data_IF_129046643926
#
_entry.id   IF_129046643926
#
_cell.length_a   1.000
_cell.length_b   1.000
_cell.length_c   1.000
_cell.angle_alpha   90.00
_cell.angle_beta   90.00
_cell.angle_gamma   90.00
#
_symmetry.space_group_name_H-M   'P 1'
#
loop_
_entity.id
_entity.type
_entity.pdbx_description
1 polymer ?
#
# COMPACT_ATOMS: atom_id res chain seq x y z
N UNK A 1 5.79 -16.68 6.83
CA UNK A 1 6.90 -17.24 5.25
C UNK A 1 5.55 -17.39 4.10
N UNK A 2 5.82 -16.95 2.66
CA UNK A 2 5.02 -17.34 1.85
C UNK A 2 5.34 -18.86 1.81
N UNK A 3 4.09 -19.60 1.59
CA UNK A 3 3.72 -21.08 1.69
C UNK A 3 4.33 -21.35 -0.46
N UNK A 4 5.08 -22.34 -0.08
CA UNK A 4 5.08 -22.67 -1.55
C UNK A 4 4.19 -22.38 -2.74
N UNK A 5 4.40 -21.15 -3.29
CA UNK A 5 3.25 -21.05 -4.21
C UNK A 5 3.05 -22.29 -5.04
N UNK A 6 2.14 -22.24 -5.45
CA UNK A 6 1.46 -23.73 -6.24
C UNK A 6 2.12 -22.77 -7.57
N UNK A 7 2.34 -24.28 -8.06
CA UNK A 7 3.33 -24.02 -10.06
C UNK A 7 1.89 -24.18 -10.29
N UNK A 8 1.57 -22.94 -11.37
CA UNK A 8 1.04 -22.96 -12.83
C UNK A 8 1.38 -23.19 -13.91
N UNK A 9 1.01 -24.23 -14.85
CA UNK A 9 1.84 -24.43 -16.04
C UNK A 9 1.48 -23.55 -17.20
N UNK A 10 2.14 -22.97 -17.40
CA UNK A 10 2.65 -21.73 -18.30
C UNK A 10 2.52 -20.61 -17.92
N UNK A 11 3.05 -20.20 -16.46
CA UNK A 11 2.99 -19.00 -15.74
C UNK A 11 4.17 -18.46 -14.99
N UNK A 12 4.91 -18.05 -15.37
CA UNK A 12 6.02 -17.23 -14.28
C UNK A 12 5.63 -16.41 -13.19
N UNK A 13 5.98 -17.06 -12.06
CA UNK A 13 5.64 -16.64 -10.57
C UNK A 13 6.15 -15.30 -10.48
N UNK A 14 6.18 -14.15 -9.96
CA UNK A 14 6.40 -12.82 -10.09
C UNK A 14 6.72 -12.77 -8.72
N UNK A 15 7.36 -12.13 -7.78
CA UNK A 15 7.32 -11.75 -6.53
C UNK A 15 8.07 -10.28 -5.88
N UNK A 16 7.05 -9.72 -6.16
CA UNK A 16 7.23 -8.16 -5.76
C UNK A 16 7.70 -7.67 -4.30
N UNK A 17 7.26 -9.02 -3.35
CA UNK A 17 8.01 -8.57 -1.69
C UNK A 17 9.07 -8.57 -1.21
N UNK A 18 9.76 -7.82 -0.67
CA UNK A 18 11.13 -7.33 -0.13
C UNK A 18 12.05 -8.40 0.37
N UNK A 19 11.53 -9.19 0.22
CA UNK A 19 12.14 -10.30 0.98
C UNK A 19 12.86 -11.72 -0.03
N UNK A 20 11.97 -11.58 -1.40
CA UNK A 20 11.75 -12.98 -1.80
C UNK A 20 12.76 -12.69 -3.59
N UNK A 21 13.49 -11.44 -3.52
CA UNK A 21 14.13 -11.53 -4.40
C UNK A 21 15.42 -12.30 -5.08
N UNK A 22 15.71 -13.62 -4.14
CA UNK A 22 16.37 -14.22 -4.42
C UNK A 22 15.98 -15.25 -4.58
N UNK A 23 14.78 -15.93 -4.94
CA UNK A 23 14.08 -17.23 -5.13
C UNK A 23 14.67 -17.24 -6.23
N UNK A 24 14.62 -18.59 -6.77
CA UNK A 24 14.93 -19.49 -8.15
C UNK A 24 13.70 -20.18 -8.49
N UNK A 25 12.30 -19.97 -7.78
CA UNK A 25 11.23 -20.87 -8.44
C UNK A 25 10.30 -19.69 -9.26
N UNK A 26 10.97 -18.25 -9.84
CA UNK A 26 10.39 -17.17 -10.44
C UNK A 26 11.09 -15.86 -10.39
N UNK A 27 10.46 -14.85 -10.81
CA UNK A 27 11.30 -13.76 -10.43
C UNK A 27 10.98 -12.74 -9.77
N UNK A 28 12.14 -12.78 -9.12
CA UNK A 28 12.02 -11.65 -8.00
C UNK A 28 12.05 -10.02 -8.67
N UNK A 29 11.17 -9.20 -7.73
CA UNK A 29 11.27 -7.98 -7.87
C UNK A 29 11.43 -6.81 -7.26
N UNK A 30 12.19 -6.73 -6.05
CA UNK A 30 11.82 -6.46 -4.53
C UNK A 30 11.10 -4.59 -4.61
N UNK A 31 12.23 -4.35 -5.91
CA UNK A 31 11.81 -3.13 -6.22
C UNK A 31 10.95 -2.32 -5.98
N UNK A 32 9.89 -3.19 -6.47
CA UNK A 32 8.20 -2.83 -5.98
C UNK A 32 7.77 -3.28 -4.95
N UNK A 33 8.84 -3.48 -3.77
CA UNK A 33 7.92 -3.38 -2.32
C UNK A 33 7.67 -2.47 -1.79
N UNK A 34 6.46 -1.98 -1.40
CA UNK A 34 6.50 -0.63 -0.43
C UNK A 34 7.60 -0.29 0.27
N UNK A 35 8.07 -1.05 0.67
CA UNK A 35 9.19 -1.25 1.40
C UNK A 35 10.51 -0.59 1.14
N UNK A 36 10.43 -0.30 -0.59
CA UNK A 36 11.69 -0.10 -1.25
C UNK A 36 11.06 1.07 -2.27
N UNK A 37 9.95 1.31 -2.29
CA UNK A 37 9.14 2.45 -3.17
C UNK A 37 9.31 3.45 -2.21
N UNK A 38 10.00 4.83 -2.19
CA UNK A 38 10.11 5.65 -1.77
C UNK A 38 11.27 6.50 -2.02
N UNK A 39 11.49 7.98 -1.68
CA UNK A 39 10.42 8.78 -0.83
C UNK A 39 9.10 9.48 -1.00
N UNK A 40 8.41 9.78 -0.23
CA UNK A 40 7.04 10.04 -0.56
C UNK A 40 6.89 11.89 0.05
N UNK A 41 6.98 12.51 -1.02
CA UNK A 41 6.96 13.84 -0.81
C UNK A 41 5.43 13.91 -0.95
N UNK A 42 4.66 14.10 0.71
CA UNK A 42 3.17 14.25 0.56
C UNK A 42 2.77 15.69 1.07
N UNK A 43 3.43 16.41 1.31
CA UNK A 43 3.05 18.13 1.69
C UNK A 43 2.51 18.43 2.62
N UNK A 44 2.35 17.12 3.95
CA UNK A 44 1.53 17.45 4.79
C UNK A 44 1.88 18.99 6.20
N UNK A 45 1.28 19.54 5.93
CA UNK A 45 2.09 20.35 6.89
C UNK A 45 2.85 19.80 8.09
N UNK A 46 3.71 20.31 8.88
CA UNK A 46 4.07 19.62 10.37
C UNK A 46 4.84 18.38 10.09
N UNK A 47 4.76 17.69 9.34
CA UNK A 47 5.16 15.82 8.78
C UNK A 47 6.51 15.95 7.67
N UNK A 48 7.65 15.23 8.32
CA UNK A 48 8.53 15.02 6.95
C UNK A 48 8.22 14.17 6.05
N UNK A 49 8.77 14.66 5.37
CA UNK A 49 8.87 13.48 3.74
C UNK A 49 9.11 11.92 4.77
N UNK A 50 8.20 10.37 4.02
CA UNK A 50 8.37 9.59 4.45
C UNK A 50 9.39 8.87 3.93
N UNK A 51 10.16 8.68 4.22
CA UNK A 51 11.31 7.51 3.56
C UNK A 51 10.98 6.36 2.44
N UNK A 52 9.66 5.74 3.36
CA UNK A 52 9.32 4.61 2.02
C UNK A 52 8.10 4.51 2.08
N UNK A 53 6.87 4.21 0.95
CA UNK A 53 5.80 3.96 0.99
C UNK A 53 5.36 3.34 2.23
N UNK A 54 6.07 1.96 2.70
CA UNK A 54 5.30 1.29 3.74
C UNK A 54 5.15 2.17 4.79
N UNK A 55 6.27 2.98 5.43
CA UNK A 55 6.19 3.37 6.57
C UNK A 55 5.17 4.80 6.21
N UNK A 56 5.01 5.07 5.16
CA UNK A 56 3.80 6.84 4.82
C UNK A 56 2.42 5.85 5.41
N UNK A 57 2.56 4.60 4.51
CA UNK A 57 0.62 3.74 5.32
C UNK A 57 0.54 3.54 6.54
N UNK A 58 1.58 2.91 7.23
CA UNK A 58 1.45 2.56 8.58
C UNK A 58 1.72 3.41 9.65
N UNK A 59 2.36 4.91 9.60
CA UNK A 59 2.47 5.49 10.51
C UNK A 59 0.91 6.50 10.31
N UNK A 60 0.65 6.29 9.02
CA UNK A 60 -0.81 7.12 8.98
C UNK A 60 -1.93 6.66 9.81
N UNK A 61 -1.57 5.44 10.18
CA UNK A 61 -2.67 4.62 10.99
C UNK A 61 -2.85 4.83 12.29
N UNK A 62 -4.24 5.20 12.82
CA UNK A 62 -4.53 5.40 14.39
C UNK A 62 -5.28 4.04 14.47
N UNK A 63 -4.62 3.81 16.23
CA UNK A 63 -5.67 2.73 16.87
C UNK A 63 -6.10 3.55 17.83
N UNK A 64 -7.06 2.72 18.49
CA UNK A 64 -8.31 3.48 19.39
C UNK A 64 -7.47 3.68 20.83
N UNK A 65 -6.08 3.40 20.84
CA UNK A 65 -5.55 3.46 22.01
C UNK A 65 -4.36 4.60 22.11
N UNK A 66 -4.33 5.06 20.99
CA UNK A 66 -3.69 6.15 20.34
C UNK A 66 -4.32 7.65 20.32
N UNK A 67 -5.25 7.79 20.71
CA UNK A 67 -6.39 8.88 20.66
C UNK A 67 -6.97 8.91 21.51
N UNK A 68 -6.99 10.10 21.71
CA UNK A 68 -7.74 10.95 23.19
C UNK A 68 -9.26 10.81 23.07
N UNK A 69 -9.50 11.77 23.87
CA UNK A 69 -11.19 11.43 23.96
C UNK A 69 -12.32 12.42 22.96
N UNK A 70 -11.10 13.00 22.28
CA UNK A 70 -11.81 13.83 21.39
C UNK A 70 -11.46 13.57 19.58
N UNK A 71 -11.09 12.03 20.11
CA UNK A 71 -10.73 11.24 19.29
C UNK A 71 -9.63 11.32 17.85
N UNK A 72 -8.53 12.40 18.81
CA UNK A 72 -7.56 12.89 18.07
C UNK A 72 -5.76 12.46 18.50
N UNK A 73 -5.10 12.55 17.89
CA UNK A 73 -4.45 11.31 18.24
C UNK A 73 -3.55 12.15 19.27
N UNK A 74 -2.40 11.85 20.47
CA UNK A 74 -1.99 12.08 21.26
C UNK A 74 -0.77 12.42 20.90
N UNK A 75 0.08 13.55 21.69
CA UNK A 75 1.13 13.98 21.27
C UNK A 75 2.07 12.84 20.99
N UNK A 76 1.89 12.08 22.00
CA UNK A 76 3.07 10.69 21.82
C UNK A 76 3.10 9.92 20.46
N UNK A 77 1.83 9.64 20.11
CA UNK A 77 1.53 8.97 19.07
C UNK A 77 1.88 9.77 17.69
N UNK A 78 1.82 11.64 17.55
CA UNK A 78 2.80 12.25 16.79
C UNK A 78 4.10 11.90 16.52
N UNK A 79 4.80 12.23 17.76
CA UNK A 79 6.15 12.05 17.54
C UNK A 79 6.33 10.64 17.00
N UNK A 80 6.14 9.57 17.59
CA UNK A 80 5.73 8.31 17.05
C UNK A 80 5.96 8.35 15.36
N UNK A 81 5.02 8.82 14.64
CA UNK A 81 4.96 9.14 13.55
C UNK A 81 5.70 9.77 12.72
N UNK A 82 6.61 11.08 12.73
CA UNK A 82 7.49 11.27 12.95
C UNK A 82 8.26 10.63 12.51
N UNK A 83 9.07 10.17 13.48
CA UNK A 83 10.12 9.09 13.67
C UNK A 83 9.97 7.83 12.57
N UNK A 84 8.47 7.59 12.53
CA UNK A 84 8.40 6.30 11.33
C UNK A 84 8.51 6.70 10.19
N UNK A 85 8.43 8.21 9.57
CA UNK A 85 8.02 8.50 8.64
C UNK A 85 9.46 8.61 8.27
N UNK A 86 10.73 9.05 9.24
CA UNK A 86 11.95 9.47 8.73
C UNK A 86 13.08 8.10 9.02
N UNK A 87 12.48 6.65 9.64
CA UNK A 87 13.15 5.90 9.40
C UNK A 87 13.46 5.03 8.04
N UNK A 88 14.69 5.05 8.16
CA UNK A 88 15.00 4.01 6.74
C UNK A 88 14.29 2.35 6.16
N UNK A 89 13.75 1.99 8.31
CA UNK A 89 13.47 1.09 7.95
C UNK A 89 12.38 0.46 8.19
N UNK A 90 11.78 0.00 6.47
CA UNK A 90 10.08 -0.08 7.07
C UNK A 90 9.94 -1.06 8.07
N UNK A 91 8.61 -0.46 8.70
CA UNK A 91 7.85 -1.51 9.82
C UNK A 91 6.29 -2.31 8.96
N UNK A 92 6.67 -3.37 8.77
CA UNK A 92 5.60 -3.96 8.10
C UNK A 92 4.23 -3.63 9.40
N UNK A 93 4.74 -3.70 10.15
CA UNK A 93 3.34 -3.16 11.22
C UNK A 93 3.88 -1.92 11.74
N UNK A 94 3.50 -1.31 12.57
CA UNK A 94 3.14 -0.18 13.44
C UNK A 94 3.69 -0.23 15.07
N UNK A 95 3.30 -1.54 15.54
CA UNK A 95 2.76 -2.17 16.76
C UNK A 95 3.15 -3.77 16.23
N UNK A 96 3.32 -4.02 17.35
CA UNK A 96 3.20 -5.91 17.08
C UNK A 96 2.09 -6.33 17.30
N UNK A 97 1.96 -7.97 16.72
CA UNK A 97 0.62 -8.26 17.06
C UNK A 97 0.03 -8.30 18.19
N UNK A 98 0.89 -8.63 19.42
CA UNK A 98 0.52 -8.80 20.75
C UNK A 98 -0.51 -7.44 20.87
N UNK A 99 0.57 -6.32 20.51
CA UNK A 99 -0.56 -4.86 21.34
C UNK A 99 -2.05 -4.84 19.93
N UNK A 100 -1.94 -5.05 18.42
CA UNK A 100 -3.69 -4.85 18.36
C UNK A 100 -4.03 -5.68 18.18
N UNK A 101 -3.97 -6.53 18.47
CA UNK A 101 -4.60 -8.08 18.56
C UNK A 101 -5.54 -7.94 19.98
N UNK A 102 -5.04 -7.00 20.63
CA UNK A 102 -5.83 -6.91 22.36
C UNK A 102 -6.59 -5.21 21.76
N UNK A 103 -6.60 -5.02 20.44
CA UNK A 103 -7.53 -4.06 20.34
C UNK A 103 -8.65 -3.75 19.17
N UNK A 104 -8.55 -5.17 18.71
CA UNK A 104 -9.46 -6.01 17.15
C UNK A 104 -8.53 -6.28 16.32
N UNK A 105 -9.12 -6.10 15.42
CA UNK A 105 -8.51 -6.36 13.95
C UNK A 105 -6.97 -5.90 14.03
N UNK A 106 -5.77 -6.36 13.71
CA UNK A 106 -4.73 -6.13 13.01
C UNK A 106 -4.42 -5.48 11.94
N UNK A 107 -5.57 -5.59 11.07
CA UNK A 107 -5.46 -4.50 10.10
C UNK A 107 -6.40 -3.26 9.92
N UNK A 108 -7.20 -3.58 10.76
CA UNK A 108 -8.23 -2.25 10.61
C UNK A 108 -8.25 -1.49 11.95
N UNK A 109 -7.24 0.07 11.24
CA UNK A 109 -7.10 1.10 11.75
C UNK A 109 -8.32 1.38 12.34
N UNK A 110 -8.85 2.71 13.65
CA UNK A 110 -9.54 3.21 13.85
C UNK A 110 -10.03 4.57 12.54
N UNK A 111 -8.91 5.33 11.95
CA UNK A 111 -9.21 5.50 11.01
C UNK A 111 -7.23 5.77 10.16
N UNK A 112 -7.35 6.47 9.53
CA UNK A 112 -6.07 6.93 8.72
C UNK A 112 -5.86 8.45 8.79
N UNK A 113 -4.66 9.06 9.38
CA UNK A 113 -4.57 10.70 9.38
C UNK A 113 -3.78 11.28 8.31
N UNK A 114 -4.25 11.89 7.47
CA UNK A 114 -4.09 12.90 6.77
C UNK A 114 -4.20 14.51 7.25
N UNK A 115 -3.50 15.22 6.47
CA UNK A 115 -3.87 16.74 6.91
C UNK A 115 -3.73 18.10 5.24
N UNK A 116 -4.75 18.58 5.53
CA UNK A 116 -4.88 19.47 4.52
C UNK A 116 -3.77 20.53 4.56
N UNK A 117 -3.28 21.70 3.46
CA UNK A 117 -2.31 22.10 2.92
C UNK A 117 -2.78 23.15 4.31
N UNK A 118 -3.85 23.88 5.04
CA UNK A 118 -4.23 24.35 5.71
C UNK A 118 -3.90 23.87 7.22
N UNK A 119 -3.44 22.43 7.20
CA UNK A 119 -3.22 21.95 8.82
C UNK A 119 -4.27 21.17 9.04
N UNK A 120 -5.86 21.57 8.41
CA UNK A 120 -7.07 20.57 9.27
C UNK A 120 -6.68 19.51 8.63
N UNK A 121 -6.84 18.68 9.77
CA UNK A 121 -6.94 16.82 10.15
C UNK A 121 -8.19 16.15 9.21
N UNK A 122 -7.95 15.32 8.37
CA UNK A 122 -8.75 14.65 7.79
C UNK A 122 -8.71 12.84 8.12
N UNK A 123 -10.08 12.46 8.52
CA UNK A 123 -9.61 11.28 8.87
C UNK A 123 -10.41 10.25 8.15
N UNK A 124 -9.62 9.15 7.90
CA UNK A 124 -10.01 8.34 6.70
C UNK A 124 -10.20 6.63 6.83
N UNK A 125 -11.15 6.62 6.59
CA UNK A 125 -11.89 4.88 6.72
C UNK A 125 -10.64 4.04 6.34
N UNK A 126 -11.03 2.58 6.44
CA UNK A 126 -9.98 1.69 5.69
C UNK A 126 -10.20 1.48 4.28
N UNK A 127 -11.41 1.83 3.87
CA UNK A 127 -11.25 2.08 2.28
C UNK A 127 -10.93 3.07 1.72
N UNK A 128 -11.31 4.31 2.40
CA UNK A 128 -10.85 5.81 1.68
C UNK A 128 -9.55 6.13 1.73
N UNK A 129 -8.50 5.23 2.47
CA UNK A 129 -7.07 5.47 2.95
C UNK A 129 -6.40 4.60 1.64
N UNK A 130 -6.88 3.96 1.26
CA UNK A 130 -6.65 3.13 0.11
C UNK A 130 -6.28 3.55 -1.11
N UNK A 131 -7.32 4.79 -1.51
CA UNK A 131 -6.64 5.94 -2.37
C UNK A 131 -4.92 6.38 -2.34
N UNK A 132 -4.47 6.74 -1.24
CA UNK A 132 -3.04 7.14 -1.19
C UNK A 132 -1.85 6.46 -1.00
N UNK A 133 -2.32 4.98 -0.65
CA UNK A 133 -1.06 4.09 -1.30
C UNK A 133 -1.16 3.58 -2.15
N UNK A 134 -2.31 3.10 -3.36
CA UNK A 134 -2.02 2.92 -4.36
C UNK A 134 -1.71 3.97 -5.25
N UNK A 135 -2.23 5.19 -5.03
CA UNK A 135 -1.35 6.43 -6.16
C UNK A 135 -0.01 6.45 -5.87
N UNK A 136 0.70 6.61 -3.99
CA UNK A 136 1.93 6.89 -4.42
C UNK A 136 2.68 5.55 -5.37
N UNK A 137 2.02 4.57 -4.50
CA UNK A 137 2.36 3.14 -5.37
C UNK A 137 1.97 3.43 -6.70
N UNK A 138 1.31 3.22 -7.42
CA UNK A 138 1.56 4.18 -9.06
C UNK A 138 2.98 4.62 -9.15
N UNK A 139 2.83 6.20 -8.83
CA UNK A 139 3.35 7.33 -9.30
C UNK A 139 4.71 6.32 -9.18
N UNK A 140 5.75 5.58 -7.86
CA UNK A 140 7.00 5.04 -7.68
C UNK A 140 7.11 4.18 -8.37
N UNK A 141 6.25 2.72 -8.71
CA UNK A 141 6.27 1.53 -8.73
C UNK A 141 6.62 1.69 -10.60
N UNK A 142 5.71 2.60 -11.58
CA UNK A 142 5.75 2.73 -12.42
C UNK A 142 7.12 3.35 -13.44
N UNK A 143 8.25 3.69 -12.85
CA UNK A 143 9.54 4.17 -12.67
C UNK A 143 10.45 3.10 -12.31
N UNK A 144 10.30 2.08 -11.74
CA UNK A 144 10.86 1.28 -11.25
C UNK A 144 11.58 0.36 -12.75
N UNK A 145 12.81 0.15 -12.89
CA UNK A 145 13.07 -1.12 -13.97
C UNK A 145 12.21 -2.38 -13.71
N UNK A 146 11.86 -2.59 -12.23
CA UNK A 146 11.63 -4.08 -12.61
C UNK A 146 9.83 -3.76 -12.75
N UNK A 147 9.35 -2.85 -12.68
CA UNK A 147 8.02 -2.62 -13.52
C UNK A 147 8.04 -2.99 -14.78
N UNK A 148 8.57 -2.23 -15.77
CA UNK A 148 9.15 -1.70 -17.27
C UNK A 148 9.41 -3.10 -17.48
N UNK A 149 10.48 -3.69 -16.58
CA UNK A 149 10.47 -5.71 -17.31
C UNK A 149 8.93 -6.57 -17.36
N UNK A 150 8.75 -6.15 -16.29
CA UNK A 150 7.01 -7.15 -16.36
C UNK A 150 6.39 -6.50 -17.27
N UNK A 151 6.52 -5.51 -17.62
CA UNK A 151 5.46 -4.88 -18.85
C UNK A 151 6.14 -5.45 -20.19
N UNK A 152 7.50 -5.29 -20.03
CA UNK A 152 8.33 -6.27 -21.67
C UNK A 152 8.09 -7.58 -21.41
N UNK A 153 7.71 -8.15 -20.64
CA UNK A 153 7.83 -9.96 -20.46
C UNK A 153 6.30 -10.10 -20.81
N UNK A 154 5.06 -9.33 -20.56
CA UNK A 154 4.27 -9.29 -20.69
C UNK A 154 3.60 -9.06 -22.59
N UNK A 155 4.67 -8.35 -23.27
CA UNK A 155 4.69 -7.90 -24.48
C UNK A 155 5.16 -9.06 -25.29
N UNK A 156 6.41 -10.03 -24.78
CA UNK A 156 6.82 -11.36 -25.10
C UNK A 156 6.30 -12.37 -25.12
N UNK A 157 5.03 -12.48 -24.08
CA UNK A 157 3.92 -13.72 -24.48
C UNK A 157 3.83 -14.24 -23.24
N UNK A 158 4.38 -13.60 -21.83
CA UNK A 158 5.06 -14.30 -20.98
C UNK A 158 3.72 -13.89 -19.78
N UNK A 159 2.39 -15.37 -19.50
CA UNK A 159 1.64 -15.43 -18.32
C UNK A 159 2.17 -15.44 -16.98
N UNK A 160 2.01 -13.88 -16.27
CA UNK A 160 2.75 -13.45 -14.92
C UNK A 160 1.93 -14.56 -13.94
N UNK A 161 2.18 -14.56 -13.29
CA UNK A 161 1.37 -15.09 -11.39
C UNK A 161 1.90 -14.22 -10.48
N UNK A 162 1.11 -13.26 -10.03
CA UNK A 162 2.03 -12.47 -9.03
C UNK A 162 1.95 -13.01 -7.77
N UNK A 163 2.83 -13.31 -6.68
CA UNK A 163 2.49 -14.39 -6.00
C UNK A 163 3.08 -13.06 -4.49
N UNK A 164 2.27 -13.20 -3.95
CA UNK A 164 2.65 -12.38 -2.34
C UNK A 164 1.51 -12.87 -0.88
N UNK A 165 1.88 -11.78 -0.35
CA UNK A 165 1.01 -12.38 0.69
C UNK A 165 -0.57 -12.12 1.22
N UNK A 166 -0.88 -11.26 0.74
CA UNK A 166 -2.44 -10.43 0.37
C UNK A 166 -2.96 -10.87 -1.23
N UNK A 167 -1.93 -11.95 -1.92
CA UNK A 167 -2.75 -11.91 -3.20
C UNK A 167 -3.35 -12.78 -3.21
N UNK A 168 -4.71 -12.86 -4.26
CA UNK A 168 -5.50 -13.74 -4.21
C UNK A 168 -6.21 -13.49 -5.47
N UNK A 169 -6.90 -14.89 -6.44
CA UNK A 169 -7.34 -14.87 -7.84
C UNK A 169 -8.76 -13.61 -8.09
N UNK A 170 -8.16 -12.81 -9.01
CA UNK A 170 -9.00 -11.66 -9.08
C UNK A 170 -10.27 -11.97 -9.63
N UNK A 171 -11.62 -11.10 -9.17
CA UNK A 171 -12.99 -11.62 -9.44
C UNK A 171 -13.48 -10.04 -10.21
N UNK A 172 -12.76 -9.08 -10.53
CA UNK A 172 -12.87 -7.50 -11.12
C UNK A 172 -12.10 -6.32 -10.68
N UNK A 173 -11.48 -4.97 -11.20
CA UNK A 173 -10.58 -4.86 -10.55
C UNK A 173 -11.31 -3.39 -9.69
N UNK A 174 -12.20 -3.15 -9.68
CA UNK A 174 -13.34 -2.04 -8.87
C UNK A 174 -13.97 -3.18 -7.71
N UNK A 175 -14.27 -3.83 -8.30
CA UNK A 175 -15.26 -5.15 -6.83
C UNK A 175 -13.75 -5.20 -5.63
N UNK A 176 -12.65 -6.02 -6.03
CA UNK A 176 -11.65 -5.74 -5.26
C UNK A 176 -11.20 -4.87 -4.73
N UNK A 177 -11.19 -3.36 -5.25
CA UNK A 177 -10.78 -2.61 -5.08
C UNK A 177 -11.67 -1.84 -3.50
N UNK A 178 -13.07 -1.97 -3.73
CA UNK A 178 -14.09 -2.03 -2.54
C UNK A 178 -14.36 -2.86 -2.11
N UNK A 179 -14.13 -3.88 -2.01
CA UNK A 179 -14.45 -4.95 -1.34
C UNK A 179 -13.06 -5.05 0.17
N UNK A 180 -13.63 -4.22 1.78
CA UNK A 180 -13.32 -4.30 2.76
C UNK A 180 -12.78 -5.63 3.17
N UNK A 181 -13.36 -6.53 2.96
CA UNK A 181 -13.45 -8.26 3.70
C UNK A 181 -12.33 -8.39 3.15
N UNK A 182 -11.23 -8.33 2.47
CA UNK A 182 -9.74 -8.66 1.76
C UNK A 182 -8.54 -8.03 2.04
N UNK A 183 -7.70 -7.73 1.97
CA UNK A 183 -6.62 -6.68 1.32
C UNK A 183 -6.79 -5.99 0.28
N UNK A 184 -6.48 -5.22 -0.13
CA UNK A 184 -6.15 -4.57 -1.41
C UNK A 184 -4.53 -4.10 -1.23
N UNK A 185 -3.72 -5.07 -1.42
CA UNK A 185 -2.28 -4.69 -0.97
C UNK A 185 -1.16 -4.81 -2.48
N UNK A 186 -0.40 -4.39 -2.81
CA UNK A 186 0.55 -4.40 -3.52
C UNK A 186 0.71 -5.09 -4.16
N UNK A 187 0.00 -6.25 -4.18
CA UNK A 187 -0.39 -7.45 -5.23
C UNK A 187 -1.52 -7.28 -6.32
N UNK A 188 -2.60 -6.66 -5.39
CA UNK A 188 -3.63 -6.09 -6.24
C UNK A 188 -3.40 -4.96 -7.53
N UNK A 189 -2.64 -4.01 -6.43
CA UNK A 189 -2.38 -2.69 -6.97
C UNK A 189 -1.61 -2.87 -8.48
N UNK A 190 -0.19 -4.01 -8.15
CA UNK A 190 0.18 -4.37 -9.18
C UNK A 190 -0.59 -5.16 -10.48
N UNK A 191 -1.04 -5.88 -9.69
CA UNK A 191 -2.27 -6.23 -10.92
C UNK A 191 -2.68 -5.32 -11.83
N UNK A 192 -3.50 -4.22 -11.48
CA UNK A 192 -4.31 -3.32 -11.91
C UNK A 192 -3.61 -2.56 -12.87
N UNK A 193 -2.00 -2.24 -12.27
CA UNK A 193 -1.20 -1.56 -13.25
C UNK A 193 -0.71 -2.26 -14.32
N UNK A 194 -0.69 -3.47 -14.38
CA UNK A 194 -0.22 -4.33 -15.46
C UNK A 194 -1.49 -4.81 -16.56
N UNK A 195 -2.57 -5.14 -15.98
CA UNK A 195 -3.89 -5.24 -17.01
C UNK A 195 -4.67 -3.84 -17.21
N UNK A 196 -4.46 -2.67 -16.99
CA UNK A 196 -5.52 -1.58 -16.93
C UNK A 196 -4.79 -0.65 -17.91
N UNK A 197 -5.10 -0.94 -19.24
CA UNK A 197 -4.06 0.47 -20.23
C UNK A 197 -3.99 1.45 -19.64
N UNK A 198 -5.30 2.42 -19.56
CA UNK A 198 -5.77 3.66 -19.05
C UNK A 198 -5.30 3.83 -17.43
N UNK A 199 -4.86 4.59 -17.07
CA UNK A 199 -5.14 5.51 -16.02
C UNK A 199 -5.70 6.00 -15.24
N UNK A 200 -6.46 6.59 -15.79
CA UNK A 200 -8.14 7.37 -15.55
C UNK A 200 -9.08 6.08 -15.20
N UNK A 201 -8.40 4.86 -15.53
CA UNK A 201 -9.22 3.20 -15.17
C UNK A 201 -9.19 2.74 -13.98
N UNK A 202 -7.66 3.11 -13.80
CA UNK A 202 -7.47 2.71 -12.34
C UNK A 202 -8.58 2.75 -11.16
N UNK A 203 -8.75 1.82 -10.35
CA UNK A 203 -9.91 1.41 -9.21
C UNK A 203 -9.80 2.78 -8.84
N UNK A 204 -8.53 3.15 -7.54
CA UNK A 204 -8.39 4.63 -6.45
C UNK A 204 -8.88 5.68 -8.03
N UNK A 205 -8.50 5.38 -8.61
CA UNK A 205 -8.73 7.17 -9.84
C UNK A 205 -9.89 7.28 -10.00
N UNK A 206 -10.90 6.19 -10.36
CA UNK A 206 -12.21 6.11 -10.43
C UNK A 206 -12.75 6.41 -8.96
N UNK A 207 -12.54 6.09 -7.86
CA UNK A 207 -13.05 6.16 -6.77
C UNK A 207 -12.36 7.73 -6.10
N UNK A 208 -11.96 8.37 -6.65
CA UNK A 208 -10.84 9.38 -6.61
C UNK A 208 -11.80 10.29 -7.31
N UNK A 209 -12.28 10.54 -8.24
CA UNK A 209 -12.87 11.02 -9.55
C UNK A 209 -14.75 11.10 -8.83
N UNK A 210 -14.95 9.65 -8.34
CA UNK A 210 -16.77 10.21 -7.94
C UNK A 210 -16.70 10.68 -6.76
N UNK A 211 -15.75 10.44 -5.63
CA UNK A 211 -15.58 11.38 -4.44
C UNK A 211 -14.74 12.26 -3.98
N UNK A 212 -14.25 13.23 -5.11
CA UNK A 212 -13.64 14.00 -5.08
C UNK A 212 -13.25 14.94 -3.88
N UNK A 213 -14.33 15.21 -3.41
CA UNK A 213 -14.50 15.82 -2.16
C UNK A 213 -13.94 15.07 -0.60
N UNK A 214 -13.29 14.19 -1.00
CA UNK A 214 -12.83 13.57 0.41
C UNK A 214 -11.19 14.04 -0.04
N UNK A 215 -10.76 13.85 -1.07
CA UNK A 215 -9.54 14.52 -0.84
C UNK A 215 -8.84 15.68 -1.83
N UNK A 216 -9.59 16.62 -1.14
CA UNK A 216 -8.52 18.11 -1.20
C UNK A 216 -7.93 17.98 -0.02
N UNK A 217 -6.45 17.55 -1.09
CA UNK A 217 -5.47 18.23 0.49
C UNK A 217 -4.68 19.54 0.14
#
# INVERSE_FOLDING_TARGET
MIKNPKYIVGYLNVFPNYRHNARKDGYGCSELSPKSLGPIEHNMPGLPTALNLENFHQYAKFWSFEIDINDMPTEQTLHHRIKGYQSKIPARHKHSNDILSKYGNVNAPKYSLYYRSDGTPLKYSYLECRYFYCHYYELLATETKSYKELLHKIKQGYNLNIVGYDGYPPSGHIEMYLDISKPYGHEMVLYALLTIPETCSYPWNIYNREHKELYIL
#
